data_IF_629638137302
#
_entry.id   IF_629638137302
#
_cell.length_a   1.000
_cell.length_b   1.000
_cell.length_c   1.000
_cell.angle_alpha   90.00
_cell.angle_beta   90.00
_cell.angle_gamma   90.00
#
_symmetry.space_group_name_H-M   'P 1'
#
loop_
_entity.id
_entity.type
_entity.pdbx_description
1 polymer ?
#
# COMPACT_ATOMS: atom_id res chain seq x y z
N UNK A 1 16.61 11.47 -1.23
CA UNK A 1 16.09 9.75 -1.11
C UNK A 1 16.61 8.98 -2.29
N UNK A 2 16.46 7.82 -1.02
CA UNK A 2 17.00 7.02 -1.82
C UNK A 2 16.60 6.62 -3.17
N UNK A 3 16.92 6.57 -4.44
CA UNK A 3 16.53 6.19 -5.39
C UNK A 3 15.95 4.83 -5.72
N UNK A 4 14.44 5.15 -5.69
CA UNK A 4 13.98 3.84 -6.38
C UNK A 4 13.99 2.93 -7.85
N UNK A 5 14.29 2.03 -7.79
CA UNK A 5 14.32 1.42 -9.07
C UNK A 5 16.06 0.60 -9.29
N UNK A 6 16.57 0.38 -10.33
CA UNK A 6 16.32 0.57 -11.69
C UNK A 6 15.06 -0.15 -11.47
N UNK A 7 14.08 0.47 -12.76
CA UNK A 7 12.85 -0.30 -13.18
C UNK A 7 13.07 -0.67 -14.90
N UNK A 8 12.28 -1.68 -15.37
CA UNK A 8 12.13 -2.27 -16.52
C UNK A 8 11.73 -0.70 -17.64
N UNK A 9 12.15 -0.65 -19.13
CA UNK A 9 11.52 0.11 -19.78
C UNK A 9 10.29 0.40 -19.79
N UNK A 10 9.31 -0.51 -19.65
CA UNK A 10 7.62 -0.38 -19.84
C UNK A 10 7.58 -1.24 -18.47
N UNK A 11 7.43 0.00 -17.82
CA UNK A 11 7.02 -1.07 -15.93
C UNK A 11 6.00 -1.24 -15.85
N UNK A 12 5.70 -2.61 -15.12
CA UNK A 12 4.68 -3.26 -14.48
C UNK A 12 4.38 -3.04 -12.99
N UNK A 13 4.03 -2.29 -12.53
CA UNK A 13 3.36 -2.14 -10.75
C UNK A 13 2.38 -2.73 -10.53
N UNK A 14 2.54 -3.24 -9.11
CA UNK A 14 1.50 -3.78 -8.19
C UNK A 14 1.44 -2.57 -7.61
N UNK A 15 0.64 -2.39 -7.17
CA UNK A 15 -0.07 -1.17 -5.86
C UNK A 15 -0.95 -1.91 -4.86
N UNK A 16 -0.43 -1.96 -3.48
CA UNK A 16 -1.53 -1.96 -2.71
C UNK A 16 -2.76 -1.22 -2.07
N UNK A 17 -3.97 -1.56 -2.43
CA UNK A 17 -4.69 -0.58 -2.22
C UNK A 17 -5.78 -1.13 -1.05
N UNK A 18 -6.02 -0.17 -0.12
CA UNK A 18 -6.73 -0.58 1.28
C UNK A 18 -7.98 0.20 0.60
N UNK A 19 -7.61 1.18 0.38
CA UNK A 19 -9.42 1.97 -0.26
C UNK A 19 -9.19 3.79 0.17
N UNK A 20 -8.35 3.62 1.05
CA UNK A 20 -8.03 4.81 1.85
C UNK A 20 -6.89 5.65 0.98
N UNK A 21 -7.06 7.24 1.85
CA UNK A 21 -6.70 8.56 0.80
C UNK A 21 -5.11 8.19 0.26
N UNK A 22 -4.15 7.73 0.85
CA UNK A 22 -2.90 7.57 0.60
C UNK A 22 -3.03 6.93 -0.30
N UNK A 23 -3.24 5.36 -0.17
CA UNK A 23 -2.97 4.35 -1.19
C UNK A 23 -4.07 4.45 -2.63
N UNK A 24 -5.37 5.18 -2.43
CA UNK A 24 -5.68 5.37 -3.95
C UNK A 24 -4.80 6.61 -4.04
N UNK A 25 -4.19 7.67 -3.51
CA UNK A 25 -3.26 9.20 -4.50
C UNK A 25 -1.83 7.80 -4.62
N UNK A 26 -1.49 6.94 -4.31
CA UNK A 26 -0.54 6.23 -4.80
C UNK A 26 -0.88 5.57 -5.78
N UNK A 27 -2.10 4.72 -5.85
CA UNK A 27 -2.49 4.27 -7.28
C UNK A 27 -2.91 5.17 -8.43
N UNK A 28 -3.29 6.35 -7.95
CA UNK A 28 -3.40 7.32 -9.05
C UNK A 28 -2.01 8.12 -9.85
N UNK A 29 -0.81 8.29 -8.89
CA UNK A 29 0.22 8.52 -8.95
C UNK A 29 1.10 7.23 -9.16
N UNK A 30 1.15 6.51 -9.47
CA UNK A 30 1.48 5.08 -10.18
C UNK A 30 1.60 4.76 -11.42
N UNK A 31 -0.04 4.87 -11.47
CA UNK A 31 -0.51 5.24 -12.81
C UNK A 31 -0.13 6.30 -14.30
N UNK A 32 -0.12 6.93 -13.75
CA UNK A 32 0.46 8.21 -14.03
C UNK A 32 1.99 8.19 -14.53
N UNK A 33 2.95 8.21 -13.06
CA UNK A 33 3.61 7.36 -13.88
C UNK A 33 4.19 6.12 -14.77
N UNK A 34 3.65 5.61 -14.86
CA UNK A 34 3.94 4.15 -15.42
C UNK A 34 3.56 4.44 -17.01
N UNK A 35 2.10 5.22 -17.23
CA UNK A 35 1.31 5.71 -18.54
C UNK A 35 2.46 6.33 -19.19
N UNK A 36 3.03 7.39 -18.70
CA UNK A 36 4.01 8.72 -19.20
C UNK A 36 5.22 7.42 -19.72
N UNK A 37 5.69 6.07 -19.62
CA UNK A 37 6.64 5.46 -19.24
C UNK A 37 5.95 3.92 -20.54
N UNK A 38 4.83 4.20 -20.84
CA UNK A 38 4.69 2.46 -21.48
C UNK A 38 4.60 1.59 -20.93
N UNK A 39 4.36 1.61 -19.66
CA UNK A 39 4.21 1.24 -18.36
C UNK A 39 2.15 0.67 -18.14
N UNK A 40 2.29 -0.08 -17.33
CA UNK A 40 1.11 -0.97 -16.47
C UNK A 40 0.79 -0.41 -15.05
N UNK A 41 -0.34 -0.50 -14.56
CA UNK A 41 -0.38 -0.98 -12.96
C UNK A 41 -1.50 -2.10 -12.75
N UNK A 42 -0.98 -2.81 -11.76
CA UNK A 42 -2.12 -3.71 -11.41
C UNK A 42 -2.57 -2.82 -9.69
N UNK A 43 -3.68 -3.01 -9.66
CA UNK A 43 -4.23 -2.82 -8.28
C UNK A 43 -4.34 -4.00 -7.66
N UNK A 44 -4.07 -4.43 -6.22
CA UNK A 44 -4.20 -5.57 -5.42
C UNK A 44 -4.90 -4.89 -3.30
N UNK A 45 -6.39 -5.50 -4.12
CA UNK A 45 -7.26 -5.16 -3.19
C UNK A 45 -7.39 -6.25 -1.98
N UNK A 46 -7.10 -6.56 -0.89
CA UNK A 46 -7.02 -7.52 0.00
C UNK A 46 -7.93 -7.28 1.07
N UNK A 47 -9.41 -7.97 0.97
CA UNK A 47 -10.34 -7.92 2.37
C UNK A 47 -9.23 -8.83 3.19
N UNK A 48 -9.41 -8.49 4.55
CA UNK A 48 -9.13 -8.76 5.50
C UNK A 48 -10.27 -9.62 6.30
N UNK A 49 -11.35 -9.39 6.10
CA UNK A 49 -12.46 -10.29 6.83
C UNK A 49 -13.11 -10.41 8.18
N UNK A 50 -12.11 -8.99 8.80
CA UNK A 50 -12.53 -9.01 10.40
C UNK A 50 -13.44 -7.90 11.10
N UNK A 51 -14.20 -7.98 9.73
CA UNK A 51 -15.59 -7.13 10.13
C UNK A 51 -16.37 -6.95 9.28
N UNK A 52 -17.72 -7.01 9.36
CA UNK A 52 -18.60 -7.93 8.23
C UNK A 52 -18.98 -6.89 7.23
N UNK A 53 -18.61 -5.23 7.02
CA UNK A 53 -18.07 -4.27 6.34
C UNK A 53 -17.03 -4.58 5.10
N UNK A 54 -15.88 -4.88 6.04
CA UNK A 54 -14.54 -5.18 4.85
C UNK A 54 -14.80 -5.81 3.59
N UNK A 55 -15.76 -6.39 3.15
CA UNK A 55 -15.94 -7.13 2.19
C UNK A 55 -16.55 -5.85 1.01
N UNK A 56 -17.83 -5.24 1.60
CA UNK A 56 -18.46 -3.98 0.76
C UNK A 56 -16.96 -3.22 0.88
N UNK A 57 -16.53 -2.64 1.37
CA UNK A 57 -15.41 -1.47 0.86
C UNK A 57 -14.13 -1.88 0.29
N UNK A 58 -13.86 -2.88 0.01
CA UNK A 58 -13.15 -3.83 -1.02
C UNK A 58 -13.90 -3.83 -2.03
N UNK A 59 -15.01 -4.07 -2.53
CA UNK A 59 -15.67 -4.35 -3.41
C UNK A 59 -15.43 -2.72 -4.34
N UNK A 60 -16.12 -1.63 -3.24
CA UNK A 60 -16.30 -0.02 -3.38
C UNK A 60 -15.27 0.32 -4.05
N UNK A 61 -13.95 0.19 -3.30
CA UNK A 61 -12.38 0.37 -3.76
C UNK A 61 -12.09 -0.28 -5.20
N UNK A 62 -12.57 -1.44 -5.08
CA UNK A 62 -12.17 -2.14 -6.90
C UNK A 62 -13.06 -1.30 -7.74
N UNK A 63 -13.93 -0.84 -7.79
CA UNK A 63 -14.66 -0.12 -8.28
C UNK A 63 -14.33 1.10 -8.92
N UNK A 64 -14.12 1.39 -7.87
CA UNK A 64 -13.64 3.10 -7.75
C UNK A 64 -12.32 2.92 -8.90
N UNK A 65 -11.31 1.97 -8.36
CA UNK A 65 -10.17 1.79 -9.50
C UNK A 65 -10.44 1.65 -10.63
N UNK A 66 -11.69 0.97 -11.22
CA UNK A 66 -12.12 0.69 -12.37
C UNK A 66 -12.80 2.09 -13.14
N UNK A 67 -13.15 2.66 -12.24
CA UNK A 67 -13.44 3.69 -12.65
C UNK A 67 -12.00 5.35 -13.33
N UNK A 68 -10.97 4.68 -12.14
CA UNK A 68 -9.66 5.72 -12.92
C UNK A 68 -8.88 4.54 -13.94
N UNK A 69 -9.46 3.87 -14.64
CA UNK A 69 -8.87 2.52 -15.53
C UNK A 69 -8.13 2.16 -15.41
N UNK A 70 -8.05 1.54 -13.51
CA UNK A 70 -6.74 0.88 -13.00
C UNK A 70 -7.18 -0.39 -12.97
N UNK A 71 -6.55 -1.85 -13.62
CA UNK A 71 -6.96 -2.80 -13.26
C UNK A 71 -7.04 -2.99 -11.89
N UNK A 72 -7.86 -4.08 -11.01
CA UNK A 72 -7.86 -4.44 -9.69
C UNK A 72 -8.12 -5.74 -9.43
N UNK A 73 -7.50 -6.39 -8.68
CA UNK A 73 -7.58 -7.70 -8.34
C UNK A 73 -7.65 -7.68 -6.70
N UNK A 74 -9.25 -8.52 -6.57
CA UNK A 74 -9.66 -8.47 -5.56
C UNK A 74 -8.95 -9.43 -4.31
N UNK A 75 -8.31 -9.75 -3.60
CA UNK A 75 -8.39 -11.06 -2.80
C UNK A 75 -8.63 -10.86 -1.34
N UNK A 76 -8.98 -12.24 -0.60
CA UNK A 76 -9.61 -12.51 0.65
C UNK A 76 -9.07 -13.11 1.78
N UNK A 77 -8.38 -12.26 2.26
CA UNK A 77 -7.91 -13.56 3.83
C UNK A 77 -8.36 -14.35 4.37
N UNK A 78 -8.21 -15.40 4.42
CA UNK A 78 -8.90 -16.79 5.03
C UNK A 78 -8.58 -16.80 6.78
N UNK A 79 -9.41 -17.20 7.77
CA UNK A 79 -8.84 -17.92 8.87
C UNK A 79 -7.60 -16.60 9.60
N UNK A 80 -8.18 -15.43 9.90
CA UNK A 80 -7.38 -14.67 10.98
C UNK A 80 -8.13 -14.77 11.73
N UNK A 81 -7.94 -15.88 12.78
CA UNK A 81 -8.15 -16.45 14.47
C UNK A 81 -8.27 -14.93 14.96
N UNK A 82 -8.97 -14.89 15.83
CA UNK A 82 -8.79 -13.86 17.09
C UNK A 82 -7.77 -14.72 17.93
N UNK A 83 -6.90 -13.46 18.47
CA UNK A 83 -5.91 -13.82 19.52
C UNK A 83 -5.10 -13.06 19.50
N UNK A 84 -4.50 -13.40 20.19
CA UNK A 84 -2.89 -11.94 20.41
C UNK A 84 -2.29 -11.72 19.45
N UNK A 85 -1.54 -10.71 19.46
CA UNK A 85 -0.88 -10.08 17.91
C UNK A 85 -1.60 -9.96 16.69
N UNK A 86 -3.25 -10.08 16.32
CA UNK A 86 -3.99 -10.59 15.54
C UNK A 86 -3.45 -9.02 14.62
N UNK A 87 -3.03 -8.20 14.77
CA UNK A 87 -2.24 -6.93 14.00
C UNK A 87 -1.25 -7.40 13.03
N UNK A 88 -0.38 -7.88 13.77
CA UNK A 88 0.73 -8.46 13.58
C UNK A 88 0.53 -9.43 12.46
N UNK A 89 -0.42 -10.61 12.93
CA UNK A 89 -0.50 -11.69 11.75
C UNK A 89 -1.26 -11.30 10.37
N UNK A 90 -2.49 -10.35 10.50
CA UNK A 90 -2.83 -10.13 9.68
C UNK A 90 -2.21 -9.13 8.75
N UNK A 91 -1.10 -8.21 9.11
CA UNK A 91 -0.28 -7.25 8.50
C UNK A 91 0.67 -8.87 7.48
N UNK A 92 0.95 -9.60 8.56
CA UNK A 92 1.95 -10.55 7.53
C UNK A 92 0.93 -10.95 6.58
N UNK A 93 0.12 -11.85 6.54
CA UNK A 93 -0.72 -12.93 6.36
C UNK A 93 -1.40 -11.59 4.63
N UNK A 94 -1.50 -10.47 5.14
CA UNK A 94 -1.68 -9.16 3.62
C UNK A 94 -0.41 -9.45 2.54
N UNK A 95 0.71 -9.53 3.46
CA UNK A 95 2.01 -9.58 2.27
C UNK A 95 1.76 -10.73 2.06
N UNK A 96 1.98 -11.47 2.41
CA UNK A 96 2.05 -12.64 1.72
C UNK A 96 1.42 -12.84 0.52
N UNK A 97 0.19 -12.69 0.71
CA UNK A 97 -1.55 -12.56 -0.30
C UNK A 97 -1.03 -11.68 -0.90
N UNK A 98 -0.12 -10.57 -1.08
CA UNK A 98 0.18 -9.43 -1.80
C UNK A 98 1.53 -9.86 -2.69
N UNK A 99 2.55 -10.11 -2.00
CA UNK A 99 3.87 -11.04 -2.66
C UNK A 99 3.45 -12.00 -3.58
N UNK A 100 2.44 -12.73 -3.35
CA UNK A 100 2.51 -14.14 -4.01
C UNK A 100 1.30 -13.73 -5.41
N UNK A 101 0.53 -12.93 -5.46
CA UNK A 101 -0.02 -12.31 -6.19
C UNK A 101 1.06 -11.67 -7.75
N UNK A 102 1.80 -10.47 -6.66
CA UNK A 102 3.12 -10.24 -7.83
C UNK A 102 3.86 -11.56 -8.15
N UNK A 103 4.50 -12.46 -7.67
CA UNK A 103 4.85 -13.39 -7.98
C UNK A 103 4.16 -13.98 -8.80
N UNK A 104 3.21 -14.70 -9.25
CA UNK A 104 2.06 -15.26 -9.84
C UNK A 104 2.55 -14.49 -11.27
N UNK A 105 2.03 -13.20 -11.19
CA UNK A 105 1.86 -11.93 -11.87
C UNK A 105 2.94 -11.99 -13.16
N UNK A 106 4.56 -11.98 -12.60
CA UNK A 106 5.46 -11.79 -12.91
C UNK A 106 5.73 -10.61 -12.88
N UNK A 107 5.47 -9.85 -11.87
CA UNK A 107 5.48 -8.61 -11.33
C UNK A 107 6.29 -7.90 -10.37
N UNK A 108 7.71 -7.27 -10.33
CA UNK A 108 9.08 -7.51 -9.43
C UNK A 108 8.25 -5.92 -8.52
N UNK A 109 7.66 -5.61 -8.80
CA UNK A 109 7.50 -4.23 -8.48
C UNK A 109 6.17 -4.00 -7.51
N UNK A 110 5.78 -4.32 -5.95
CA UNK A 110 4.85 -3.82 -5.00
C UNK A 110 5.15 -2.52 -4.46
N UNK A 111 3.99 -1.85 -4.67
CA UNK A 111 4.36 -0.16 -3.74
C UNK A 111 3.32 -0.46 -3.22
N UNK A 112 3.56 0.25 -1.78
CA UNK A 112 2.76 0.10 -0.67
C UNK A 112 3.28 1.82 -0.04
N UNK A 113 1.66 2.50 0.42
CA UNK A 113 1.16 3.37 -0.07
C UNK A 113 1.81 4.57 2.31
N UNK A 114 2.89 4.17 2.57
CA UNK A 114 3.41 4.65 3.55
C UNK A 114 3.84 5.38 3.28
N UNK A 115 4.18 6.69 4.36
CA UNK A 115 4.35 7.86 4.21
C UNK A 115 4.89 8.69 5.65
N UNK A 116 4.99 9.51 5.41
CA UNK A 116 6.05 10.64 6.44
C UNK A 116 5.74 10.42 7.69
N UNK A 117 4.48 10.09 8.02
CA UNK A 117 3.55 10.32 9.59
C UNK A 117 4.31 8.45 9.72
N UNK A 118 3.76 7.63 9.06
CA UNK A 118 3.69 6.38 9.09
C UNK A 118 5.52 5.80 9.67
N UNK A 119 6.36 7.07 9.48
CA UNK A 119 7.97 6.81 9.32
C UNK A 119 7.87 7.31 11.11
N UNK A 120 7.23 8.50 10.72
CA UNK A 120 7.51 9.33 12.52
C UNK A 120 7.32 8.28 13.74
N UNK A 121 5.61 7.94 13.38
CA UNK A 121 5.20 6.98 14.24
C UNK A 121 6.14 5.89 14.44
N UNK A 122 6.66 4.87 13.17
CA UNK A 122 7.66 3.95 13.37
C UNK A 122 8.55 4.26 13.96
N UNK A 123 9.31 5.30 14.12
CA UNK A 123 10.78 5.96 14.94
C UNK A 123 10.04 5.97 16.17
N UNK A 124 8.95 6.91 16.57
CA UNK A 124 8.65 6.74 17.99
C UNK A 124 8.05 5.71 18.46
N UNK A 125 8.02 4.37 18.13
CA UNK A 125 7.47 3.03 18.54
C UNK A 125 8.81 2.91 19.02
N UNK A 126 9.80 2.81 18.12
CA UNK A 126 10.91 1.97 18.21
C UNK A 126 11.99 2.65 19.56
N UNK A 127 11.88 3.99 19.65
CA UNK A 127 12.37 4.86 20.09
C UNK A 127 11.83 4.32 21.82
N UNK A 128 10.66 4.31 21.76
CA UNK A 128 9.77 3.82 23.35
C UNK A 128 10.52 2.27 23.53
N UNK A 129 10.71 1.79 22.78
CA UNK A 129 10.83 0.51 23.19
C UNK A 129 12.89 -0.08 23.19
N UNK A 130 12.84 1.10 23.70
CA UNK A 130 14.96 1.18 23.96
C UNK A 130 15.27 0.56 22.86
N UNK A 131 14.94 0.73 21.71
CA UNK A 131 15.66 -0.08 20.94
C UNK A 131 17.28 0.54 20.14
N UNK A 132 18.11 0.03 20.29
CA UNK A 132 19.35 0.93 20.05
C UNK A 132 19.89 2.06 18.78
N UNK A 133 20.47 2.74 18.95
CA UNK A 133 20.94 3.51 17.36
C UNK A 133 20.48 2.97 15.97
N UNK A 134 20.81 1.00 15.99
CA UNK A 134 20.20 0.85 14.63
C UNK A 134 18.85 0.64 14.57
N UNK A 135 18.27 0.88 15.90
CA UNK A 135 17.00 0.74 15.92
C UNK A 135 15.92 2.12 15.95
N UNK A 136 16.55 3.37 15.29
CA UNK A 136 16.47 4.56 15.52
C UNK A 136 15.88 4.54 13.40
N UNK A 137 16.69 3.77 12.65
CA UNK A 137 15.83 3.34 11.25
C UNK A 137 15.01 3.35 11.18
N UNK A 138 14.37 4.03 10.38
CA UNK A 138 12.45 4.26 10.02
C UNK A 138 12.29 3.23 9.02
N UNK A 139 11.36 2.84 8.46
CA UNK A 139 11.34 2.07 6.88
C UNK A 139 12.13 2.05 6.10
N UNK A 140 12.76 1.37 5.47
CA UNK A 140 13.51 1.33 4.18
C UNK A 140 12.64 1.71 2.86
N UNK A 141 12.95 2.38 2.04
CA UNK A 141 12.32 3.02 0.89
C UNK A 141 12.07 1.51 -0.02
N UNK A 142 13.14 0.28 -0.14
CA UNK A 142 13.48 -0.45 -0.39
C UNK A 142 13.36 -1.76 0.06
N UNK A 143 12.45 -2.38 -0.02
CA UNK A 143 12.46 -3.65 0.91
C UNK A 143 12.84 -5.03 -0.39
N UNK A 144 13.90 -5.72 -0.81
CA UNK A 144 13.26 -6.98 -1.40
C UNK A 144 12.98 -8.17 -0.43
N UNK A 145 12.11 -8.64 -1.02
CA UNK A 145 11.05 -9.91 -0.59
C UNK A 145 10.98 -11.04 -1.38
N UNK A 146 12.18 -11.88 -0.94
CA UNK A 146 11.61 -12.81 -2.46
C UNK A 146 12.07 -13.05 -3.96
N UNK A 147 11.00 -12.94 -5.04
CA UNK A 147 10.67 -12.44 -5.87
C UNK A 147 10.08 -11.33 -6.08
N UNK A 148 9.97 -10.07 -5.19
CA UNK A 148 9.17 -8.88 -5.52
C UNK A 148 10.48 -8.02 -4.70
N UNK A 149 9.77 -6.52 -5.15
CA UNK A 149 10.47 -5.73 -4.35
C UNK A 149 9.59 -4.79 -3.59
N UNK A 150 9.45 -4.46 -2.63
CA UNK A 150 8.29 -3.76 -1.56
C UNK A 150 8.80 -2.04 -1.62
N UNK A 151 8.62 -1.14 -2.72
CA UNK A 151 8.93 -0.13 -2.85
C UNK A 151 7.76 0.97 -1.81
N UNK A 152 8.27 1.82 -1.59
CA UNK A 152 7.40 2.85 -0.74
C UNK A 152 7.79 4.56 -0.89
N UNK A 153 7.26 4.59 -2.03
CA UNK A 153 7.87 6.22 -2.35
C UNK A 153 6.93 7.16 -1.80
N UNK A 154 6.16 6.54 -1.18
CA UNK A 154 5.66 8.01 -0.67
C UNK A 154 6.10 8.61 1.23
N UNK A 155 7.26 7.75 1.29
CA UNK A 155 8.00 7.75 2.98
C UNK A 155 8.61 9.55 2.77
N UNK A 156 8.62 10.36 2.27
CA UNK A 156 9.02 11.37 2.03
C UNK A 156 7.82 12.48 2.12
N UNK A 157 6.67 12.14 2.02
CA UNK A 157 5.55 13.10 1.48
C UNK A 157 4.41 12.95 2.56
N UNK A 158 4.18 14.21 3.18
CA UNK A 158 2.95 14.42 4.27
C UNK A 158 1.60 14.44 3.62
N UNK A 159 1.31 13.13 4.75
CA UNK A 159 -0.13 13.00 4.11
C UNK A 159 -1.72 14.16 3.24
N UNK A 160 -1.27 15.02 3.89
CA UNK A 160 -1.96 16.07 3.69
C UNK A 160 -1.93 16.65 2.87
N UNK A 161 -0.81 16.36 1.62
CA UNK A 161 -0.12 16.03 0.12
C UNK A 161 -1.00 15.36 -0.64
N UNK A 162 -1.17 14.03 0.14
CA UNK A 162 -2.13 13.54 -0.70
C UNK A 162 -3.26 13.63 -1.11
N UNK A 163 -3.85 13.91 0.37
CA UNK A 163 -4.96 14.34 0.66
C UNK A 163 -5.52 15.37 -0.39
N UNK A 164 -4.91 16.45 -0.52
CA UNK A 164 -4.82 17.96 -1.80
C UNK A 164 -4.75 17.09 -3.06
N UNK A 165 -3.63 15.94 -3.67
CA UNK A 165 -3.93 15.17 -4.89
C UNK A 165 -5.00 14.92 -5.01
N UNK A 166 -6.40 13.64 -4.15
CA UNK A 166 -6.99 13.56 -4.48
C UNK A 166 -8.22 14.43 -4.51
N UNK A 167 -8.30 15.28 -3.91
CA UNK A 167 -9.22 16.47 -4.32
C UNK A 167 -8.92 17.41 -5.24
N UNK A 168 -8.18 17.40 -5.92
CA UNK A 168 -7.72 18.10 -6.92
C UNK A 168 -8.05 17.10 -8.14
N UNK A 169 -8.08 16.33 -7.83
CA UNK A 169 -8.32 15.31 -9.02
C UNK A 169 -10.33 14.21 -8.73
N UNK A 170 -10.40 15.58 -7.83
CA UNK A 170 -11.98 14.60 -8.28
C UNK A 170 -12.13 13.28 -7.41
N UNK A 171 -11.32 12.71 -6.66
CA UNK A 171 -11.36 11.18 -6.96
C UNK A 171 -11.99 11.10 -5.22
N UNK A 172 -12.73 10.32 -4.88
CA UNK A 172 -13.60 9.63 -3.54
C UNK A 172 -12.60 8.68 -3.53
N UNK A 173 -12.29 8.64 -1.55
CA UNK A 173 -11.90 7.22 -1.04
C UNK A 173 -12.94 6.79 0.38
N UNK A 174 -12.65 5.87 0.68
CA UNK A 174 -13.06 5.83 1.95
C UNK A 174 -12.17 6.04 2.84
N UNK A 175 -13.15 6.67 3.96
CA UNK A 175 -12.48 7.12 5.07
C UNK A 175 -12.37 6.54 6.04
N UNK A 176 -11.13 6.12 7.00
CA UNK A 176 -11.08 4.93 7.60
C UNK A 176 -11.93 5.66 9.09
N UNK A 177 -12.75 4.64 10.12
CA UNK A 177 -13.59 5.41 11.02
C UNK A 177 -12.32 5.15 12.32
N UNK A 178 -11.55 4.24 12.14
CA UNK A 178 -9.90 4.45 13.07
C UNK A 178 -9.89 5.58 13.12
N UNK A 179 -9.88 6.75 12.49
CA UNK A 179 -9.15 8.16 12.46
C UNK A 179 -10.02 9.28 13.21
N UNK A 180 -11.20 8.96 13.50
CA UNK A 180 -12.10 9.70 14.66
C UNK A 180 -11.39 9.21 15.50
N UNK A 181 -10.54 9.03 16.52
CA UNK A 181 -10.36 9.12 18.04
C UNK A 181 -9.28 9.99 18.32
#
# INVERSE_FOLDING_TARGET
MAPLGPFEPAPHLAVAVSGGADSMALALLARDWTRARGGRITALVVDHGLRAASAGEAACTRDRLAMLGIPARLFTLQGLGHGPALAARARAARYAVLEAACAKASILHLLLAHHAADQAETVAMRLLDRSGPAGLAGMAALVEAGRVRRLRPLLPVPPGRLRATLHAAGIAWVEDPSNAD
#
